data_IF_505843608265
#
_entry.id   IF_505843608265
#
_cell.length_a   1.000
_cell.length_b   1.000
_cell.length_c   1.000
_cell.angle_alpha   90.00
_cell.angle_beta   90.00
_cell.angle_gamma   90.00
#
_symmetry.space_group_name_H-M   'P 1'
#
loop_
_entity.id
_entity.type
_entity.pdbx_description
1 polymer ?
#
# COMPACT_ATOMS: atom_id res chain seq x y z
N UNK A 1 -11.08 -22.34 5.39
CA UNK A 1 -11.15 -21.55 3.97
C UNK A 1 -11.11 -20.11 3.66
N UNK A 2 -10.17 -19.80 4.33
CA UNK A 2 -10.00 -18.49 3.93
C UNK A 2 -9.48 -17.54 2.45
N UNK A 3 -10.59 -17.19 1.81
CA UNK A 3 -10.53 -16.60 0.60
C UNK A 3 -9.38 -15.07 0.42
N UNK A 4 -8.71 -15.29 -0.10
CA UNK A 4 -7.97 -14.07 -0.60
C UNK A 4 -8.42 -12.92 -0.60
N UNK A 5 -8.44 -11.91 -0.27
CA UNK A 5 -9.40 -10.82 -0.74
C UNK A 5 -7.87 -9.54 -1.31
N UNK A 6 -8.40 -9.41 -2.08
CA UNK A 6 -7.42 -8.06 -2.91
C UNK A 6 -7.97 -6.68 -3.05
N UNK A 7 -7.24 -5.99 -2.32
CA UNK A 7 -8.04 -4.42 -1.98
C UNK A 7 -7.39 -3.81 -3.50
N UNK A 8 -8.27 -2.75 -3.98
CA UNK A 8 -7.53 -2.20 -5.23
C UNK A 8 -8.05 -0.82 -4.79
N UNK A 9 -6.69 -0.31 -4.51
CA UNK A 9 -6.62 1.27 -4.30
C UNK A 9 -6.92 2.41 -5.28
N UNK A 10 -8.09 2.26 -5.90
CA UNK A 10 -8.92 3.45 -6.43
C UNK A 10 -9.06 4.28 -6.30
N UNK A 11 -8.75 5.93 -6.27
CA UNK A 11 -9.32 6.42 -6.28
C UNK A 11 -10.41 6.91 -7.95
N UNK A 12 -11.50 6.95 -7.45
CA UNK A 12 -12.56 6.90 -8.60
C UNK A 12 -13.06 8.60 -8.69
N UNK A 13 -12.78 9.28 -9.86
CA UNK A 13 -12.85 10.38 -10.40
C UNK A 13 -13.82 10.24 -11.44
N UNK A 14 -15.11 10.01 -11.89
CA UNK A 14 -16.10 10.07 -12.91
C UNK A 14 -16.23 11.26 -13.43
N UNK A 15 -15.39 11.10 -15.28
CA UNK A 15 -15.56 12.65 -15.38
C UNK A 15 -16.50 12.30 -17.35
N UNK A 16 -17.46 12.66 -17.40
CA UNK A 16 -18.12 12.53 -18.49
C UNK A 16 -17.29 12.94 -19.60
N UNK A 17 -17.67 13.00 -20.64
CA UNK A 17 -16.72 12.54 -22.14
C UNK A 17 -16.21 14.17 -22.82
N UNK A 18 -15.27 14.32 -23.29
CA UNK A 18 -14.94 15.05 -23.91
C UNK A 18 -13.86 15.07 -25.21
N UNK A 19 -14.02 14.67 -26.46
CA UNK A 19 -13.09 14.44 -27.67
C UNK A 19 -12.04 15.60 -27.58
N UNK A 20 -10.91 14.80 -27.35
CA UNK A 20 -9.16 15.87 -26.75
C UNK A 20 -8.82 15.24 -28.58
N UNK A 21 -8.22 16.33 -29.28
CA UNK A 21 -7.50 16.01 -30.18
C UNK A 21 -6.16 14.95 -29.83
N UNK A 22 -5.44 14.54 -30.79
CA UNK A 22 -4.17 13.84 -30.39
C UNK A 22 -3.05 14.73 -29.83
N UNK A 23 -2.46 15.01 -28.89
CA UNK A 23 -1.24 15.39 -28.26
C UNK A 23 -0.08 14.25 -28.72
N UNK A 24 0.95 14.69 -29.44
CA UNK A 24 2.39 14.50 -30.35
C UNK A 24 3.18 14.52 -29.80
N UNK A 25 3.17 14.55 -28.43
CA UNK A 25 3.81 14.73 -27.34
C UNK A 25 4.92 13.05 -26.72
N UNK A 26 5.95 13.28 -26.25
CA UNK A 26 6.42 11.94 -26.11
C UNK A 26 5.58 11.46 -25.12
N UNK A 27 4.64 10.33 -25.21
CA UNK A 27 4.08 9.62 -24.32
C UNK A 27 4.53 8.97 -23.31
N UNK A 28 4.84 9.37 -22.08
CA UNK A 28 4.99 8.09 -20.69
C UNK A 28 4.95 7.16 -21.42
N UNK A 29 5.69 5.51 -20.51
CA UNK A 29 5.52 4.46 -20.73
C UNK A 29 4.04 4.02 -20.31
N UNK A 30 3.87 3.18 -21.48
CA UNK A 30 2.44 2.89 -21.29
C UNK A 30 2.27 1.37 -20.14
N UNK A 31 1.92 1.90 -18.75
CA UNK A 31 1.20 0.56 -17.93
C UNK A 31 0.30 -0.43 -18.54
N UNK A 32 1.24 -1.57 -17.98
CA UNK A 32 0.15 -2.59 -18.87
C UNK A 32 -1.53 -2.56 -17.74
N UNK A 33 -2.54 -3.34 -18.30
CA UNK A 33 -3.83 -2.99 -18.10
C UNK A 33 -4.28 -4.76 -17.78
N UNK A 34 -3.70 -5.36 -18.15
CA UNK A 34 -4.51 -6.56 -18.23
C UNK A 34 -3.56 -7.52 -16.71
N UNK A 35 -3.85 -8.48 -16.54
CA UNK A 35 -2.63 -9.29 -15.89
C UNK A 35 -1.64 -9.77 -16.79
N UNK A 36 -2.26 -10.45 -17.64
CA UNK A 36 -1.72 -11.24 -18.60
C UNK A 36 -0.38 -10.22 -19.06
N UNK A 37 -0.90 -8.72 -19.57
CA UNK A 37 0.14 -8.17 -20.19
C UNK A 37 1.24 -7.80 -19.05
N UNK A 38 0.98 -7.65 -17.46
CA UNK A 38 1.94 -7.64 -16.51
C UNK A 38 2.84 -8.76 -16.47
N UNK A 39 2.22 -10.18 -17.10
CA UNK A 39 3.23 -11.09 -17.08
C UNK A 39 3.96 -10.94 -18.40
N UNK A 40 3.41 -10.78 -19.75
CA UNK A 40 4.08 -10.38 -20.68
C UNK A 40 5.81 -9.74 -21.19
N UNK A 41 6.60 -9.43 -20.49
CA UNK A 41 8.06 -8.58 -20.35
C UNK A 41 8.57 -8.68 -18.99
N UNK A 42 10.02 -8.25 -19.19
CA UNK A 42 11.04 -8.19 -18.23
C UNK A 42 10.24 -7.29 -17.25
N UNK A 43 9.96 -7.74 -16.16
CA UNK A 43 9.17 -6.83 -14.95
C UNK A 43 10.19 -7.39 -13.56
N UNK A 44 10.15 -6.28 -12.41
CA UNK A 44 10.31 -6.81 -11.40
C UNK A 44 9.08 -6.97 -10.41
N UNK A 45 8.83 -7.60 -9.97
CA UNK A 45 7.61 -7.37 -9.08
C UNK A 45 8.11 -7.65 -7.70
N UNK A 46 7.84 -7.04 -6.70
CA UNK A 46 7.95 -6.67 -5.29
C UNK A 46 6.63 -7.07 -4.52
N UNK A 47 7.03 -7.73 -3.34
CA UNK A 47 6.20 -8.14 -2.12
C UNK A 47 6.84 -7.70 -1.07
N UNK A 48 5.70 -6.66 -0.55
CA UNK A 48 6.60 -6.44 1.10
C UNK A 48 5.28 -7.13 1.70
N UNK A 49 5.89 -8.37 2.60
CA UNK A 49 5.72 -9.23 3.08
C UNK A 49 5.25 -9.01 4.71
N UNK A 50 4.16 -9.65 5.44
CA UNK A 50 4.09 -9.43 6.57
C UNK A 50 3.79 -7.92 7.22
N UNK A 51 3.38 -6.71 6.13
CA UNK A 51 2.88 -5.47 6.44
C UNK A 51 1.90 -5.57 7.81
N UNK A 52 2.51 -4.77 8.45
CA UNK A 52 1.41 -4.27 9.74
C UNK A 52 0.99 -3.17 9.54
N UNK A 53 -0.56 -3.13 8.82
CA UNK A 53 -1.62 -2.20 8.24
C UNK A 53 -2.90 -2.65 8.68
N UNK A 54 -3.08 -2.48 9.98
CA UNK A 54 -4.24 -2.38 10.72
C UNK A 54 -4.47 -1.02 11.16
N UNK A 55 -5.97 -1.21 11.62
CA UNK A 55 -6.34 -0.68 12.11
C UNK A 55 -6.81 -0.56 13.80
N UNK A 56 -6.79 0.72 14.40
CA UNK A 56 -7.54 0.27 16.13
C UNK A 56 -7.92 1.72 15.86
N UNK A 57 -9.52 1.47 16.62
CA UNK A 57 -9.98 2.11 17.53
C UNK A 57 -9.72 3.10 18.78
N UNK A 58 -9.30 4.35 18.36
CA UNK A 58 -8.82 5.05 19.74
C UNK A 58 -10.18 5.94 20.22
N UNK A 59 -9.86 6.83 20.57
CA UNK A 59 -10.73 7.89 21.49
C UNK A 59 -10.74 8.94 20.69
N UNK A 60 -9.93 8.73 19.91
CA UNK A 60 -10.14 10.34 18.31
C UNK A 60 -10.49 9.81 17.04
N UNK A 61 -10.62 8.35 16.94
CA UNK A 61 -11.35 7.89 15.62
C UNK A 61 -10.65 6.54 15.66
N UNK A 62 -10.35 5.77 14.37
CA UNK A 62 -9.55 5.07 13.85
C UNK A 62 -8.11 5.15 13.35
N UNK A 63 -6.98 4.21 13.70
CA UNK A 63 -5.77 5.41 13.82
C UNK A 63 -5.36 3.82 13.32
N UNK A 64 -4.09 4.03 12.52
CA UNK A 64 -3.26 3.54 11.91
C UNK A 64 -2.06 2.75 13.13
N UNK A 65 -2.12 1.33 13.61
CA UNK A 65 -2.18 0.46 14.53
C UNK A 65 0.15 0.47 14.40
N UNK A 66 0.46 1.26 15.37
CA UNK A 66 1.98 1.23 15.79
C UNK A 66 2.39 1.09 16.81
N UNK A 67 3.86 0.92 16.73
CA UNK A 67 4.57 0.46 17.84
C UNK A 67 4.52 1.64 18.61
N UNK A 68 4.44 3.15 18.55
CA UNK A 68 5.29 4.55 18.86
C UNK A 68 4.08 4.84 19.62
N UNK A 69 2.96 4.73 19.02
CA UNK A 69 1.48 5.95 19.61
C UNK A 69 0.44 4.81 20.27
N UNK A 70 1.04 3.53 19.85
CA UNK A 70 0.00 2.51 20.51
C UNK A 70 0.73 1.51 21.33
N UNK A 71 1.59 1.80 21.92
CA UNK A 71 2.31 1.15 22.44
C UNK A 71 1.57 0.50 23.81
N UNK A 72 1.37 1.54 24.30
CA UNK A 72 -0.29 0.91 25.75
C UNK A 72 -1.18 -0.34 25.52
N UNK A 73 -2.05 -0.05 24.33
CA UNK A 73 -2.96 -0.79 24.13
C UNK A 73 -1.99 -2.02 23.39
N UNK A 74 -0.89 -2.49 22.69
CA UNK A 74 -0.16 -3.66 22.37
C UNK A 74 0.25 -4.11 23.66
N UNK A 75 0.57 -3.59 24.46
CA UNK A 75 0.85 -4.16 25.55
C UNK A 75 0.31 -4.86 26.40
N UNK A 76 -1.13 -4.40 26.53
CA UNK A 76 -2.44 -4.86 26.96
C UNK A 76 -2.93 -6.20 26.18
N UNK A 77 -2.86 -5.82 24.67
CA UNK A 77 -3.22 -6.80 24.03
C UNK A 77 -2.42 -8.39 24.43
N UNK A 78 -0.54 -7.95 24.33
CA UNK A 78 0.35 -9.18 25.06
C UNK A 78 -0.47 -9.49 26.01
N UNK A 79 -0.30 -8.60 26.84
CA UNK A 79 -0.40 -9.26 29.03
C UNK A 79 -2.15 -10.17 29.16
N UNK A 80 -2.86 -9.82 27.71
CA UNK A 80 -4.20 -10.50 28.19
C UNK A 80 -4.01 -11.64 27.52
N UNK A 81 -3.35 -12.85 27.66
CA UNK A 81 -3.03 -13.94 26.95
C UNK A 81 -2.35 -14.26 25.38
N UNK A 82 -1.84 -13.29 25.06
CA UNK A 82 -1.27 -12.98 23.42
C UNK A 82 0.17 -12.77 23.49
N UNK A 83 0.97 -13.79 24.92
CA UNK A 83 2.32 -13.85 25.19
C UNK A 83 3.21 -13.58 23.61
N UNK A 84 2.44 -14.03 22.83
CA UNK A 84 3.67 -14.41 21.00
C UNK A 84 3.58 -12.94 20.51
N UNK A 85 3.22 -11.72 21.35
CA UNK A 85 2.40 -10.53 20.76
C UNK A 85 3.87 -9.54 20.54
N UNK A 86 4.55 -9.94 19.52
CA UNK A 86 5.98 -8.47 19.39
C UNK A 86 5.86 -7.37 19.11
N UNK A 87 5.79 -6.34 19.96
CA UNK A 87 5.03 -5.11 20.00
C UNK A 87 6.04 -4.46 18.63
N UNK A 88 6.97 -5.16 18.93
CA UNK A 88 8.05 -4.21 17.99
C UNK A 88 7.74 -4.09 16.46
N UNK A 89 6.92 -5.23 16.40
CA UNK A 89 6.33 -5.79 15.02
C UNK A 89 5.62 -4.30 13.57
N UNK A 90 4.97 -4.18 14.78
CA UNK A 90 3.43 -3.25 14.34
C UNK A 90 4.77 -1.61 13.95
N UNK A 91 5.26 -1.97 12.92
CA UNK A 91 6.00 -0.94 12.29
C UNK A 91 5.46 -0.44 10.45
N UNK A 92 4.62 -0.14 10.73
CA UNK A 92 3.87 0.49 9.67
C UNK A 92 4.69 1.51 8.73
N UNK A 93 5.57 2.16 9.04
CA UNK A 93 6.45 3.06 8.65
C UNK A 93 7.46 2.96 7.92
N UNK A 94 7.69 1.24 7.71
CA UNK A 94 8.57 0.58 7.45
C UNK A 94 8.03 0.24 5.42
N UNK A 95 6.66 0.00 5.56
CA UNK A 95 5.98 -0.31 4.69
C UNK A 95 5.94 0.91 3.91
N UNK A 96 5.77 2.34 4.54
CA UNK A 96 5.47 3.42 4.14
C UNK A 96 7.07 4.37 3.41
N UNK A 97 8.04 3.96 4.23
CA UNK A 97 9.39 3.91 3.36
C UNK A 97 9.83 3.35 2.55
N UNK A 98 9.63 2.46 2.32
CA UNK A 98 9.90 1.46 1.26
C UNK A 98 8.88 1.50 -0.06
N UNK A 99 7.95 1.87 0.05
CA UNK A 99 6.65 2.60 -0.92
C UNK A 99 7.15 3.89 -1.26
N UNK A 100 7.79 5.17 -0.96
CA UNK A 100 8.65 6.31 -0.89
C UNK A 100 9.86 5.81 -2.25
N UNK A 101 10.76 4.79 -2.11
CA UNK A 101 11.82 4.24 -2.24
C UNK A 101 11.53 3.66 -3.68
N UNK A 102 10.35 2.67 -3.69
CA UNK A 102 10.26 2.01 -4.37
C UNK A 102 8.93 2.50 -5.86
N UNK A 103 8.20 4.11 -5.79
CA UNK A 103 7.35 4.29 -6.37
C UNK A 103 8.59 5.55 -7.16
N UNK A 104 9.29 6.16 -6.34
CA UNK A 104 10.82 6.63 -6.99
C UNK A 104 11.37 6.28 -7.94
N UNK A 105 11.34 5.18 -7.82
CA UNK A 105 12.85 4.60 -8.63
C UNK A 105 12.64 4.79 -9.69
N UNK A 106 13.76 4.96 -10.56
CA UNK A 106 13.69 4.67 -12.12
C UNK A 106 12.54 3.57 -12.99
N UNK A 107 13.13 2.46 -12.08
CA UNK A 107 11.82 1.21 -12.81
C UNK A 107 10.60 1.73 -12.38
N UNK A 108 10.28 2.05 -11.44
CA UNK A 108 9.00 2.38 -11.50
C UNK A 108 8.35 3.45 -12.73
N UNK A 109 8.99 4.82 -13.02
CA UNK A 109 9.21 5.51 -13.65
C UNK A 109 9.00 5.06 -15.26
N UNK A 110 9.84 3.84 -15.62
CA UNK A 110 9.84 3.06 -16.73
C UNK A 110 8.49 2.20 -16.79
N UNK A 111 7.38 2.07 -16.00
CA UNK A 111 6.75 1.26 -15.97
C UNK A 111 6.96 -0.34 -16.17
N UNK A 112 7.94 -0.65 -15.06
CA UNK A 112 8.66 -1.74 -15.33
C UNK A 112 9.05 -2.40 -13.79
N UNK A 113 7.85 -1.76 -12.70
CA UNK A 113 7.60 -2.50 -11.74
C UNK A 113 6.20 -2.59 -10.99
N UNK A 114 6.07 -4.20 -10.51
CA UNK A 114 4.17 -3.98 -9.87
C UNK A 114 5.11 -4.06 -8.26
N UNK A 115 3.94 -3.31 -7.25
CA UNK A 115 4.54 -3.72 -5.93
C UNK A 115 3.19 -4.05 -5.18
N UNK A 116 3.14 -5.09 -4.61
CA UNK A 116 2.28 -6.12 -3.96
C UNK A 116 2.68 -6.06 -2.64
N UNK A 117 1.92 -5.58 -1.60
CA UNK A 117 1.80 -5.82 -0.56
C UNK A 117 1.04 -6.86 0.70
N UNK A 118 1.31 -7.51 0.99
CA UNK A 118 0.78 -9.16 1.95
C UNK A 118 0.67 -8.71 3.57
N UNK A 119 -0.22 -8.04 3.78
CA UNK A 119 -0.69 -7.55 5.38
C UNK A 119 -0.50 -9.26 6.02
N UNK A 120 -0.18 -8.97 7.83
CA UNK A 120 0.13 -10.41 8.53
C UNK A 120 -1.48 -11.41 8.15
N UNK A 121 -2.65 -10.48 8.10
CA UNK A 121 -4.06 -10.59 7.82
C UNK A 121 -4.10 -11.47 6.62
N UNK A 122 -3.37 -11.52 5.84
CA UNK A 122 -3.18 -12.60 4.67
C UNK A 122 -3.93 -11.65 3.47
N UNK A 123 -3.91 -9.99 3.60
CA UNK A 123 -4.48 -9.28 2.66
C UNK A 123 -3.49 -8.77 1.88
N UNK A 124 -4.24 -9.16 0.25
CA UNK A 124 -3.23 -8.82 -0.67
C UNK A 124 -3.48 -7.40 -0.85
N UNK A 125 -2.44 -6.35 -1.58
CA UNK A 125 -3.07 -5.02 -1.60
C UNK A 125 -1.90 -4.68 -2.90
N UNK A 126 -2.96 -4.58 -3.98
CA UNK A 126 -2.14 -4.16 -5.52
C UNK A 126 -2.08 -2.70 -5.93
N UNK A 127 -0.94 -1.79 -5.12
CA UNK A 127 -0.46 -0.64 -5.25
C UNK A 127 0.12 -0.34 -6.77
N UNK A 128 -0.84 0.57 -6.90
CA UNK A 128 -1.08 1.45 -8.53
C UNK A 128 0.66 1.93 -8.99
N UNK A 129 1.35 1.81 -10.00
CA UNK A 129 2.65 2.62 -10.27
C UNK A 129 2.30 4.13 -10.30
N UNK A 130 1.59 4.65 -10.20
CA UNK A 130 0.81 5.86 -10.68
C UNK A 130 0.75 6.59 -9.44
N UNK A 131 0.60 5.80 -8.04
CA UNK A 131 0.00 6.23 -7.08
C UNK A 131 1.17 7.54 -6.45
N UNK A 132 0.31 8.84 -5.95
CA UNK A 132 1.60 9.40 -5.11
C UNK A 132 1.37 8.98 -3.41
N UNK A 133 1.78 8.08 -3.21
CA UNK A 133 2.09 8.51 -2.03
C UNK A 133 2.73 9.77 -0.98
N UNK A 134 1.71 9.64 0.12
CA UNK A 134 2.19 10.68 1.25
C UNK A 134 3.79 10.79 1.72
N UNK A 135 3.91 11.61 1.97
CA UNK A 135 5.90 12.01 2.10
C UNK A 135 5.84 11.88 3.45
N UNK A 136 4.85 12.56 4.23
CA UNK A 136 4.74 12.58 6.14
C UNK A 136 3.64 11.43 6.51
N UNK A 137 4.48 10.48 7.39
CA UNK A 137 3.94 9.57 7.78
C UNK A 137 2.74 9.58 8.51
N UNK A 138 2.68 10.44 9.14
CA UNK A 138 0.50 10.99 9.69
C UNK A 138 -0.31 10.82 8.45
N UNK A 139 -0.05 11.19 7.69
CA UNK A 139 -0.78 11.66 6.28
C UNK A 139 -0.83 10.44 5.21
N UNK A 140 -0.08 9.61 5.30
CA UNK A 140 0.14 7.61 4.95
C UNK A 140 -0.57 7.53 5.89
N UNK A 141 -0.96 7.25 7.43
CA UNK A 141 -1.30 6.20 8.54
C UNK A 141 -2.98 6.78 7.65
N UNK A 142 -2.96 7.79 7.85
CA UNK A 142 -4.46 9.02 7.60
C UNK A 142 -5.40 8.15 6.65
N UNK A 143 -4.43 8.18 5.16
CA UNK A 143 -5.12 7.33 3.71
C UNK A 143 -4.88 5.64 4.31
N UNK A 144 -3.97 4.99 4.86
CA UNK A 144 -4.40 3.73 5.48
C UNK A 144 -5.38 3.46 6.07
N UNK A 145 -6.04 4.05 6.44
CA UNK A 145 -7.51 3.73 7.60
C UNK A 145 -8.74 3.87 6.53
N UNK A 146 -8.00 4.61 5.72
CA UNK A 146 -9.81 4.89 4.38
C UNK A 146 -9.97 3.37 3.88
#
# INVERSE_FOLDING_TARGET
SAKNRILNMSGHVISAGSQRTKSTGPKGPKLPQTKEEWFDGDRLFVILEMACLETVKTRKGYELLNSDDHHGILNKAANKGNKSLDVSMYRPDIVHQALLALLDSPLNKAGKLKIFIRTQKNVIIDVNPKLRIPRTYNRFAGLMVQ
#
